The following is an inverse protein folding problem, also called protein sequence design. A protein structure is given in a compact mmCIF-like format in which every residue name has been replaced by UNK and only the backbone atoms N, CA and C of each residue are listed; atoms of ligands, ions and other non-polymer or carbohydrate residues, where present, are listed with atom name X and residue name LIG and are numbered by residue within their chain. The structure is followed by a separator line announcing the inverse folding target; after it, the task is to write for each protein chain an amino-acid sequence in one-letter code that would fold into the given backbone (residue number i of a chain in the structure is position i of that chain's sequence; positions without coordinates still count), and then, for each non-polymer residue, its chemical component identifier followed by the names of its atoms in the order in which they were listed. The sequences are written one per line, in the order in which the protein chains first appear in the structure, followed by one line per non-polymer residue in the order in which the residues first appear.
data_IF_566840149596
#
_entry.id   IF_566840149596
#
_cell.length_a   1.000
_cell.length_b   1.000
_cell.length_c   1.000
_cell.angle_alpha   90.00
_cell.angle_beta   90.00
_cell.angle_gamma   90.00
#
_symmetry.space_group_name_H-M   'P 1'
#
loop_
_entity.id
_entity.type
_entity.pdbx_description
1 polymer ?
#
# COMPACT_ATOMS: atom_id res chain seq x y z
N UNK A 1 5.37 22.65 10.50
CA UNK A 1 4.07 21.61 9.73
C UNK A 1 4.54 20.39 10.35
N UNK A 2 3.56 19.99 11.05
CA UNK A 2 3.79 18.31 11.11
C UNK A 2 3.46 18.05 10.14
N UNK A 3 3.90 16.46 9.76
CA UNK A 3 3.63 15.79 8.66
C UNK A 3 2.67 15.05 8.49
N UNK A 4 1.97 15.31 7.70
CA UNK A 4 0.19 14.26 7.21
C UNK A 4 0.65 13.01 6.81
N UNK A 5 0.22 12.06 7.27
CA UNK A 5 0.85 10.52 6.65
C UNK A 5 -0.57 9.44 6.76
N UNK A 6 -0.86 9.13 5.33
CA UNK A 6 -1.90 8.28 4.83
C UNK A 6 -1.39 6.72 4.67
N UNK A 7 -2.70 5.88 5.33
CA UNK A 7 -2.05 4.20 5.71
C UNK A 7 -3.63 3.15 5.41
N UNK A 8 -3.37 2.49 4.92
CA UNK A 8 -4.45 1.42 4.63
C UNK A 8 -4.25 0.60 6.11
N UNK A 9 -5.18 0.36 6.76
CA UNK A 9 -5.59 -0.42 7.92
C UNK A 9 -6.87 -1.49 7.53
N UNK A 10 -6.47 -2.58 8.00
CA UNK A 10 -7.68 -3.53 8.11
C UNK A 10 -8.65 -3.13 8.91
N UNK A 11 -9.91 -3.10 8.49
CA UNK A 11 -11.28 -2.61 9.80
C UNK A 11 -10.88 -3.63 11.02
N UNK A 12 -10.81 -4.67 11.09
CA UNK A 12 -10.42 -5.35 12.36
C UNK A 12 -9.36 -5.17 13.23
N UNK A 13 -7.90 -4.22 12.42
CA UNK A 13 -7.15 -4.07 13.24
C UNK A 13 -7.32 -2.79 13.79
N UNK A 14 -8.23 -1.96 13.61
CA UNK A 14 -8.66 -0.36 13.88
C UNK A 14 -7.92 0.06 15.29
N UNK A 15 -8.86 -1.08 16.43
CA UNK A 15 -9.07 -0.90 17.83
C UNK A 15 -7.31 -0.95 18.08
N UNK A 16 -6.74 -1.80 17.77
CA UNK A 16 -5.35 -1.91 17.91
C UNK A 16 -4.52 -1.20 17.53
N UNK A 17 -4.74 -0.48 16.19
CA UNK A 17 -3.73 0.27 15.81
C UNK A 17 -3.74 1.46 16.52
N UNK A 18 -4.92 1.86 16.63
CA UNK A 18 -4.99 3.17 17.82
C UNK A 18 -4.93 2.97 19.00
N UNK A 19 -4.94 2.02 19.41
CA UNK A 19 -4.25 2.02 21.15
C UNK A 19 -2.44 1.81 20.72
N UNK A 20 -1.77 1.38 19.62
CA UNK A 20 -0.41 1.67 19.63
C UNK A 20 -0.02 2.21 19.43
N UNK A 21 -0.69 3.58 18.78
CA UNK A 21 0.27 5.08 18.48
C UNK A 21 -0.45 6.23 19.25
N UNK A 22 -1.41 5.69 20.12
CA UNK A 22 -2.10 6.78 21.28
C UNK A 22 -3.06 7.51 20.39
N UNK A 23 -3.67 7.31 18.91
CA UNK A 23 -4.24 8.13 18.35
C UNK A 23 -5.95 8.76 18.76
N UNK A 24 -6.08 9.47 18.56
CA UNK A 24 -7.48 10.19 18.98
C UNK A 24 -8.20 10.16 17.77
N UNK A 25 -9.35 10.11 17.51
CA UNK A 25 -10.17 10.48 16.10
C UNK A 25 -10.56 12.14 16.07
N UNK A 26 -10.37 12.73 14.91
CA UNK A 26 -10.45 14.36 15.28
C UNK A 26 -11.25 14.39 13.65
N UNK A 27 -12.14 15.36 13.92
CA UNK A 27 -12.84 15.97 12.55
C UNK A 27 -11.94 16.81 11.85
N UNK A 28 -10.77 17.50 12.20
CA UNK A 28 -9.60 18.50 11.76
C UNK A 28 -8.33 18.55 11.88
N UNK A 29 -7.24 18.60 11.37
CA UNK A 29 -6.02 19.12 11.83
C UNK A 29 -5.39 17.70 12.11
N UNK A 30 -5.70 16.45 11.08
CA UNK A 30 -5.29 15.40 11.40
C UNK A 30 -3.45 15.10 10.85
N UNK A 31 -3.09 14.77 11.93
CA UNK A 31 -1.85 13.99 11.12
C UNK A 31 -1.70 12.50 10.75
N UNK A 32 -2.57 11.52 11.16
CA UNK A 32 -2.47 10.42 10.02
C UNK A 32 -4.10 10.37 10.54
N UNK A 33 -3.77 10.13 8.48
CA UNK A 33 -5.20 9.55 7.38
C UNK A 33 -5.42 8.38 7.21
N UNK A 34 -6.22 7.04 8.48
CA UNK A 34 -6.74 6.00 7.88
C UNK A 34 -7.47 5.25 6.80
N UNK A 35 -7.10 5.11 5.69
CA UNK A 35 -7.87 3.96 5.11
C UNK A 35 -8.11 2.85 4.80
N UNK A 36 -9.42 2.43 4.59
CA UNK A 36 -10.13 1.25 5.17
C UNK A 36 -10.53 0.87 4.01
N UNK A 37 -9.50 -0.02 3.51
CA UNK A 37 -9.86 -0.81 1.80
C UNK A 37 -11.43 -1.58 1.89
N UNK A 38 -11.93 -1.63 1.04
CA UNK A 38 -13.51 -2.55 0.75
C UNK A 38 -13.44 -3.92 0.64
N UNK A 39 -11.65 -4.29 0.42
CA UNK A 39 -11.18 -5.58 0.63
C UNK A 39 -9.53 -5.92 0.83
N UNK A 40 -9.40 -7.35 0.88
CA UNK A 40 -8.24 -7.35 1.84
C UNK A 40 -6.85 -7.75 0.93
N UNK A 41 -7.30 -7.17 -0.52
CA UNK A 41 -6.35 -7.29 -1.91
C UNK A 41 -5.68 -6.47 -1.64
N UNK A 42 -5.21 -5.07 -1.01
CA UNK A 42 -4.05 -3.90 -0.59
C UNK A 42 -3.50 -4.39 0.04
N UNK A 43 -3.65 -5.61 0.91
CA UNK A 43 -2.75 -6.27 1.79
C UNK A 43 -2.50 -7.43 1.42
N UNK A 44 -2.37 -8.10 0.16
CA UNK A 44 -2.21 -9.24 -0.35
C UNK A 44 -0.81 -9.06 -1.09
N UNK A 45 0.08 -10.21 -0.68
CA UNK A 45 1.33 -10.41 -1.39
C UNK A 45 2.35 -9.01 -0.64
N UNK A 46 1.85 -8.54 0.40
CA UNK A 46 2.66 -7.72 1.18
C UNK A 46 4.37 -7.70 0.56
N UNK A 47 4.61 -6.88 -0.18
CA UNK A 47 6.47 -6.56 -0.15
C UNK A 47 7.52 -6.54 1.09
N UNK A 48 6.37 -5.72 2.10
CA UNK A 48 6.57 -6.10 3.54
C UNK A 48 7.72 -7.12 3.89
N UNK A 49 9.04 -7.06 4.26
CA UNK A 49 9.87 -8.21 4.30
C UNK A 49 9.83 -8.43 5.97
N UNK A 50 9.33 -9.55 6.18
CA UNK A 50 9.13 -10.01 7.32
C UNK A 50 9.60 -8.56 8.84
N UNK A 51 8.94 -8.53 9.85
CA UNK A 51 9.12 -7.97 10.68
C UNK A 51 10.73 -7.19 10.96
N UNK A 52 11.42 -8.61 10.59
CA UNK A 52 13.01 -8.37 10.81
C UNK A 52 13.60 -7.34 10.21
N UNK A 53 13.15 -7.00 8.86
CA UNK A 53 13.82 -5.82 7.79
C UNK A 53 13.76 -4.49 8.74
N UNK A 54 13.07 -4.04 9.56
CA UNK A 54 12.83 -2.54 10.02
C UNK A 54 12.12 -1.52 8.82
N UNK A 55 11.76 -2.22 7.73
CA UNK A 55 10.83 -1.36 6.43
C UNK A 55 9.72 -1.51 7.05
N UNK A 56 8.80 -0.47 6.96
CA UNK A 56 7.66 -0.30 6.87
C UNK A 56 7.01 -1.26 5.90
N UNK A 57 5.87 -2.24 6.20
CA UNK A 57 4.87 -2.49 4.79
C UNK A 57 4.68 -1.37 3.80
N UNK A 58 4.99 -1.43 3.03
CA UNK A 58 4.45 -0.52 1.76
C UNK A 58 3.65 -1.75 0.56
N UNK A 59 3.19 -0.92 -0.25
CA UNK A 59 2.69 -1.76 -1.66
C UNK A 59 3.28 -2.42 -1.99
N UNK A 60 2.49 -3.66 -2.20
CA UNK A 60 3.04 -4.46 -3.34
C UNK A 60 2.99 -3.75 -4.40
N UNK A 61 3.85 -4.98 -5.80
CA UNK A 61 4.18 -4.07 -6.78
C UNK A 61 2.84 -4.86 -7.89
N UNK A 62 1.69 -5.13 -7.66
CA UNK A 62 0.59 -5.08 -7.97
C UNK A 62 -0.29 -3.55 -7.58
N UNK A 63 -0.34 -4.06 -6.36
CA UNK A 63 -1.11 -2.10 -5.35
C UNK A 63 -0.11 -1.40 -6.18
N UNK A 64 0.70 -1.23 -6.09
CA UNK A 64 2.06 0.23 -6.86
C UNK A 64 1.36 0.14 -7.68
N UNK A 65 1.52 -0.43 -8.71
CA UNK A 65 1.10 -0.54 -9.93
C UNK A 65 -0.30 -0.02 -10.32
N UNK A 66 -1.49 -0.74 -9.63
CA UNK A 66 -2.77 -0.23 -10.38
C UNK A 66 -2.77 1.45 -9.26
N UNK A 67 -2.41 2.05 -7.63
CA UNK A 67 -2.36 3.16 -7.77
C UNK A 67 -1.34 4.34 -8.49
N UNK A 68 -0.47 3.72 -9.32
CA UNK A 68 0.50 4.64 -10.11
C UNK A 68 -0.78 5.22 -11.45
N UNK A 69 -1.43 3.57 -11.67
CA UNK A 69 -2.21 3.99 -13.10
C UNK A 69 -3.22 4.96 -13.07
N UNK A 70 -3.47 4.93 -12.24
CA UNK A 70 -5.24 5.83 -11.15
C UNK A 70 -4.56 7.05 -11.14
N UNK A 71 -3.73 7.09 -11.11
CA UNK A 71 -2.53 8.53 -10.91
C UNK A 71 -2.90 9.74 -11.99
N UNK A 72 -2.61 8.75 -13.05
CA UNK A 72 -2.77 9.60 -14.77
C UNK A 72 -1.11 10.35 -14.86
N UNK A 73 -0.61 10.78 -16.53
CA UNK A 73 -0.16 11.22 -16.69
C UNK A 73 1.39 10.78 -16.45
N UNK A 74 2.19 11.00 -15.62
CA UNK A 74 3.19 10.42 -15.15
C UNK A 74 2.95 8.93 -14.25
N UNK A 75 1.83 8.97 -13.37
CA UNK A 75 1.53 7.78 -12.62
C UNK A 75 1.55 6.36 -14.10
N UNK A 76 0.80 6.74 -15.39
CA UNK A 76 0.50 5.97 -16.26
C UNK A 76 1.82 5.51 -16.56
N UNK A 77 3.37 6.41 -17.36
CA UNK A 77 3.96 6.01 -17.57
C UNK A 77 5.27 4.96 -16.04
N UNK A 78 5.21 5.14 -14.66
CA UNK A 78 5.64 5.06 -13.65
C UNK A 78 4.68 3.19 -13.53
N UNK A 79 3.50 2.78 -13.96
CA UNK A 79 2.81 1.77 -14.10
C UNK A 79 3.27 0.90 -15.50
N UNK A 80 3.71 1.64 -15.89
CA UNK A 80 3.82 0.54 -16.99
C UNK A 80 5.31 -0.31 -16.81
N UNK A 81 6.34 0.85 -16.40
CA UNK A 81 7.89 0.66 -16.40
C UNK A 81 7.55 -0.66 -15.19
N UNK A 82 6.58 -0.05 -14.39
CA UNK A 82 6.74 -1.20 -13.37
C UNK A 82 5.89 -2.57 -13.94
N UNK A 83 4.73 -2.50 -14.51
CA UNK A 83 4.51 -3.87 -15.34
C UNK A 83 5.83 -4.44 -16.11
N UNK A 84 5.98 -3.58 -16.76
CA UNK A 84 7.05 -4.16 -18.05
C UNK A 84 8.24 -4.84 -17.25
N UNK A 85 8.70 -4.24 -16.21
CA UNK A 85 10.30 -4.33 -15.60
C UNK A 85 9.82 -5.44 -14.38
N UNK A 86 8.67 -5.65 -13.82
CA UNK A 86 8.97 -6.27 -12.67
C UNK A 86 7.75 -7.65 -12.36
N UNK A 87 6.41 -6.84 -12.84
CA UNK A 87 5.54 -7.83 -12.69
C UNK A 87 5.33 -9.31 -13.61
N UNK A 88 5.49 -8.49 -15.32
CA UNK A 88 5.59 -9.92 -16.64
C UNK A 88 7.11 -10.88 -16.06
N UNK A 89 8.22 -10.14 -16.01
CA UNK A 89 9.14 -10.93 -15.68
C UNK A 89 8.91 -12.05 -14.12
N UNK A 90 8.53 -11.76 -13.11
CA UNK A 90 7.34 -12.35 -12.06
C UNK A 90 6.40 -13.31 -12.53
N UNK A 91 5.77 -13.40 -13.29
CA UNK A 91 4.88 -14.21 -13.43
C UNK A 91 5.03 -15.11 -14.41
N UNK A 92 5.83 -14.57 -15.57
CA UNK A 92 6.61 -16.15 -16.21
C UNK A 92 7.66 -16.82 -15.73
N UNK A 93 8.25 -16.33 -14.32
CA UNK A 93 8.75 -17.22 -13.76
C UNK A 93 7.93 -17.84 -13.33
N UNK A 94 6.65 -17.87 -12.50
CA UNK A 94 5.80 -18.75 -11.93
C UNK A 94 5.23 -19.49 -12.87
N UNK A 95 5.35 -19.29 -14.20
CA UNK A 95 4.88 -20.67 -14.73
C UNK A 95 3.38 -19.61 -15.40
N UNK A 96 3.18 -18.42 -15.44
CA UNK A 96 1.95 -17.68 -15.52
C UNK A 96 1.74 -17.59 -17.15
N UNK A 97 0.83 -17.92 -17.90
CA UNK A 97 1.02 -17.42 -19.28
C UNK A 97 0.58 -16.32 -19.58
N UNK A 98 1.62 -15.40 -20.46
CA UNK A 98 0.68 -13.88 -20.40
C UNK A 98 0.24 -13.61 -22.30
#
# INVERSE_FOLDING_TARGET
RHPKTWLYVREKEIPRFARLIEAKPVESGENVTVLIPDDDGVFYMSDGGTMRDHRMACTNAVQTYVDSYHAGGRGEEAADALLEQRLKPQWKDKGLKM
#
